data_IF_982883948773
#
_entry.id   IF_982883948773
#
_cell.length_a   1.000
_cell.length_b   1.000
_cell.length_c   1.000
_cell.angle_alpha   90.00
_cell.angle_beta   90.00
_cell.angle_gamma   90.00
#
_symmetry.space_group_name_H-M   'P 1'
#
loop_
_entity.id
_entity.type
_entity.pdbx_description
1 polymer ?
#
# COMPACT_ATOMS: atom_id res chain seq x y z
N UNK A 1 0.54 -22.21 7.34
CA UNK A 1 -0.51 -20.26 7.53
C UNK A 1 -0.55 -19.92 6.59
N UNK A 2 1.09 -18.88 5.63
CA UNK A 2 0.92 -18.44 4.74
C UNK A 2 0.30 -19.40 3.28
N UNK A 3 1.15 -20.12 2.91
CA UNK A 3 0.47 -21.12 2.19
C UNK A 3 -1.30 -20.93 1.53
N UNK A 4 -1.67 -21.30 3.00
CA UNK A 4 -3.42 -21.59 3.25
C UNK A 4 -3.68 -20.30 2.23
N UNK A 5 -3.33 -18.62 2.70
CA UNK A 5 -3.74 -17.76 2.88
C UNK A 5 -3.19 -17.45 0.99
N UNK A 6 -2.22 -17.83 -0.06
CA UNK A 6 -2.25 -18.13 -1.01
C UNK A 6 -3.05 -18.73 -1.93
N UNK A 7 -3.96 -20.05 -1.52
CA UNK A 7 -4.57 -21.20 -1.72
C UNK A 7 -6.08 -20.69 -1.75
N UNK A 8 -6.69 -19.63 -0.76
CA UNK A 8 -7.84 -19.14 -0.05
C UNK A 8 -7.85 -17.80 -1.39
N UNK A 9 -7.00 -17.23 -1.78
CA UNK A 9 -6.84 -16.45 -2.75
C UNK A 9 -7.23 -16.89 -3.99
N UNK A 10 -7.30 -18.50 -4.52
CA UNK A 10 -6.90 -18.66 -5.74
C UNK A 10 -5.64 -18.91 -6.36
N UNK A 11 -4.72 -18.44 -5.57
CA UNK A 11 -3.53 -18.12 -6.67
C UNK A 11 -2.77 -19.53 -6.74
N UNK A 12 -2.82 -20.62 -7.75
CA UNK A 12 -2.51 -21.64 -7.63
C UNK A 12 -0.78 -21.79 -9.04
N UNK A 13 -1.14 -20.09 -9.34
CA UNK A 13 0.40 -20.02 -10.20
C UNK A 13 1.58 -19.66 -8.93
N UNK A 14 1.14 -19.54 -7.87
CA UNK A 14 2.20 -19.14 -7.27
C UNK A 14 2.82 -20.37 -5.85
N UNK A 15 4.47 -20.27 -6.21
CA UNK A 15 4.42 -21.05 -4.73
C UNK A 15 5.22 -20.66 -3.92
N UNK A 16 5.03 -20.97 -2.90
CA UNK A 16 5.91 -20.24 -1.51
C UNK A 16 6.89 -21.48 -1.05
N UNK A 17 8.12 -21.53 -1.11
CA UNK A 17 8.93 -22.64 -0.78
C UNK A 17 9.36 -22.59 0.74
N UNK A 18 9.85 -23.69 0.93
CA UNK A 18 10.39 -24.31 2.60
C UNK A 18 11.11 -23.03 3.02
N UNK A 19 11.85 -22.35 1.93
CA UNK A 19 13.10 -21.07 2.37
C UNK A 19 11.97 -19.98 2.30
N UNK A 20 10.95 -19.92 1.88
CA UNK A 20 9.66 -18.77 2.00
C UNK A 20 10.15 -17.78 1.16
N UNK A 21 10.80 -18.47 0.19
CA UNK A 21 10.65 -17.27 -1.19
C UNK A 21 9.48 -17.79 -1.98
N UNK A 22 8.65 -16.67 -2.20
CA UNK A 22 7.41 -16.72 -3.43
C UNK A 22 8.26 -16.48 -4.92
N UNK A 23 7.77 -17.09 -5.33
CA UNK A 23 8.43 -17.43 -6.99
C UNK A 23 6.77 -17.79 -7.65
N UNK A 24 6.97 -17.12 -9.33
CA UNK A 24 5.53 -17.82 -10.23
C UNK A 24 6.07 -19.34 -10.17
N UNK A 25 5.00 -19.91 -10.92
CA UNK A 25 5.46 -21.65 -11.39
C UNK A 25 5.68 -21.17 -13.13
N UNK A 26 4.69 -20.10 -13.46
CA UNK A 26 4.75 -20.44 -14.54
C UNK A 26 4.64 -18.40 -14.67
N UNK A 27 5.13 -17.67 -16.62
CA UNK A 27 4.95 -16.73 -16.74
C UNK A 27 3.62 -16.27 -16.59
N UNK A 28 3.14 -15.25 -15.86
CA UNK A 28 2.33 -13.99 -15.29
C UNK A 28 1.40 -13.57 -16.19
N UNK A 29 0.15 -13.91 -16.79
CA UNK A 29 -0.67 -12.60 -17.16
C UNK A 29 -0.30 -11.28 -16.14
N UNK A 30 -1.27 -10.26 -17.46
CA UNK A 30 -1.26 -9.17 -16.86
C UNK A 30 -2.26 -9.14 -15.54
N UNK A 31 -3.47 -9.87 -15.88
CA UNK A 31 -4.50 -10.23 -14.70
C UNK A 31 -4.27 -10.49 -13.53
N UNK A 32 -3.40 -11.86 -13.84
CA UNK A 32 -2.46 -12.58 -13.09
C UNK A 32 -1.95 -12.20 -11.76
N UNK A 33 -0.82 -11.16 -12.45
CA UNK A 33 0.24 -10.47 -11.74
C UNK A 33 -0.37 -9.26 -10.83
N UNK A 34 -1.76 -8.55 -11.48
CA UNK A 34 -2.58 -7.19 -10.48
C UNK A 34 -3.03 -8.12 -9.56
N UNK A 35 -3.94 -9.46 -9.86
CA UNK A 35 -4.30 -10.42 -8.59
C UNK A 35 -3.43 -10.73 -7.97
N UNK A 36 -2.53 -11.38 -7.56
CA UNK A 36 -1.49 -11.84 -7.00
C UNK A 36 -0.34 -10.68 -6.37
N UNK A 37 -0.74 -9.22 -6.21
CA UNK A 37 0.18 -8.51 -5.89
C UNK A 37 -0.07 -8.45 -4.33
N UNK A 38 1.09 -9.20 -3.48
CA UNK A 38 0.97 -9.18 -2.20
C UNK A 38 1.14 -7.75 -1.44
N UNK A 39 0.84 -7.20 -0.24
CA UNK A 39 1.18 -6.09 0.02
C UNK A 39 2.23 -6.02 1.52
N UNK A 40 2.52 -5.05 1.85
CA UNK A 40 3.53 -5.07 2.71
C UNK A 40 3.27 -6.18 4.23
N UNK A 41 2.00 -6.21 4.64
CA UNK A 41 2.36 -7.20 5.80
C UNK A 41 2.75 -8.69 4.91
N UNK A 42 2.31 -9.05 4.11
CA UNK A 42 2.29 -10.42 3.80
C UNK A 42 3.89 -10.63 3.28
N UNK A 43 4.71 -9.46 2.70
CA UNK A 43 5.61 -9.99 2.77
C UNK A 43 7.21 -9.42 3.57
N UNK A 44 6.38 -8.75 4.95
CA UNK A 44 7.20 -8.64 6.25
C UNK A 44 7.42 -9.61 7.02
N UNK A 45 6.14 -9.94 6.90
CA UNK A 45 5.69 -11.55 7.77
C UNK A 45 6.40 -12.62 7.32
N UNK A 46 6.70 -12.63 5.84
CA UNK A 46 7.38 -13.82 5.54
C UNK A 46 8.59 -13.65 5.50
N UNK A 47 9.32 -12.57 5.31
CA UNK A 47 11.06 -12.44 5.48
C UNK A 47 10.99 -11.79 7.04
N UNK A 48 10.02 -12.03 8.25
CA UNK A 48 10.22 -12.10 9.62
C UNK A 48 10.42 -14.19 9.70
N UNK A 49 10.18 -14.55 9.36
CA UNK A 49 9.46 -16.03 9.10
C UNK A 49 10.80 -16.94 8.82
N UNK A 50 11.24 -16.01 7.21
CA UNK A 50 12.74 -16.80 6.56
C UNK A 50 13.80 -16.40 7.62
N UNK A 51 13.77 -15.20 7.90
CA UNK A 51 15.06 -15.37 9.46
C UNK A 51 14.89 -15.94 10.15
N UNK A 52 13.61 -16.50 10.90
CA UNK A 52 13.63 -17.22 12.04
C UNK A 52 14.06 -18.66 11.63
N UNK A 53 13.60 -18.90 10.37
CA UNK A 53 13.67 -20.50 9.20
C UNK A 53 15.66 -20.68 9.70
N UNK A 54 15.85 -19.30 9.18
CA UNK A 54 17.67 -19.15 8.94
C UNK A 54 18.47 -19.60 10.31
N UNK A 55 17.77 -19.06 11.28
CA UNK A 55 18.41 -19.22 12.99
C UNK A 55 18.09 -20.58 13.49
N UNK A 56 17.03 -21.01 13.09
CA UNK A 56 16.34 -22.51 13.83
C UNK A 56 17.40 -23.55 12.77
N UNK A 57 17.60 -23.57 11.22
CA UNK A 57 18.41 -24.27 10.55
C UNK A 57 19.17 -24.45 11.03
N UNK A 58 20.64 -23.40 11.60
CA UNK A 58 21.72 -23.35 11.99
C UNK A 58 21.83 -24.17 13.27
N UNK A 59 20.70 -23.81 14.41
CA UNK A 59 20.60 -24.95 15.04
C UNK A 59 20.60 -26.65 15.07
N UNK A 60 19.61 -26.88 14.09
CA UNK A 60 19.42 -27.88 13.33
C UNK A 60 20.43 -28.31 12.74
N UNK A 61 21.56 -27.96 12.27
CA UNK A 61 22.50 -28.45 11.44
C UNK A 61 23.64 -28.91 12.90
N UNK A 62 23.75 -27.72 13.86
CA UNK A 62 24.83 -28.05 15.12
C UNK A 62 24.37 -29.29 15.68
N UNK A 63 22.67 -29.53 15.76
CA UNK A 63 22.34 -30.63 16.59
C UNK A 63 21.92 -31.99 15.82
N UNK A 64 22.64 -32.06 14.43
CA UNK A 64 22.80 -33.26 13.24
C UNK A 64 24.25 -33.57 13.73
N UNK A 65 25.25 -32.66 14.15
CA UNK A 65 26.71 -32.57 14.12
C UNK A 65 27.68 -32.53 12.91
N UNK A 66 26.62 -31.67 11.82
CA UNK A 66 27.23 -31.64 10.96
C UNK A 66 27.88 -30.00 10.49
N UNK A 67 27.59 -29.51 11.82
CA UNK A 67 28.51 -28.27 11.78
C UNK A 67 28.97 -28.06 13.12
N UNK A 68 30.35 -27.23 13.84
CA UNK A 68 30.44 -27.01 14.88
C UNK A 68 30.39 -25.90 15.09
N UNK A 69 30.56 -25.76 16.56
CA UNK A 69 30.00 -24.60 17.30
C UNK A 69 30.52 -22.96 17.00
N UNK A 70 31.57 -22.77 16.33
CA UNK A 70 32.46 -21.64 16.35
C UNK A 70 32.99 -20.60 15.56
N UNK A 71 31.03 -20.27 14.60
CA UNK A 71 31.58 -19.25 13.51
C UNK A 71 30.70 -18.09 14.05
N UNK A 72 30.35 -16.66 13.70
CA UNK A 72 29.73 -15.62 13.82
C UNK A 72 29.71 -14.62 15.16
N UNK A 73 29.51 -13.09 15.18
CA UNK A 73 31.01 -12.41 14.10
C UNK A 73 31.18 -11.13 15.24
N UNK A 74 32.39 -10.23 15.87
CA UNK A 74 32.66 -9.26 15.71
C UNK A 74 34.08 -9.06 15.77
N UNK A 75 34.11 -8.13 14.65
CA UNK A 75 35.65 -8.04 14.43
C UNK A 75 36.56 -7.19 14.90
N UNK A 76 36.09 -5.95 15.35
CA UNK A 76 36.72 -5.56 15.20
C UNK A 76 37.93 -5.26 17.32
N UNK A 77 37.19 -6.17 18.38
CA UNK A 77 37.46 -6.15 19.80
C UNK A 77 38.28 -7.34 20.04
N UNK A 78 38.06 -8.23 18.89
CA UNK A 78 38.82 -10.12 19.12
C UNK A 78 39.88 -10.04 18.58
N UNK A 79 39.84 -9.78 17.03
CA UNK A 79 40.81 -9.77 16.22
C UNK A 79 42.40 -8.88 16.42
N UNK A 80 42.77 -8.35 17.68
CA UNK A 80 44.14 -7.92 18.31
C UNK A 80 44.89 -8.95 18.79
N UNK A 81 45.92 -8.53 18.74
CA UNK A 81 47.51 -9.34 18.62
C UNK A 81 47.04 -10.57 17.55
N UNK A 82 47.48 -11.87 18.19
CA UNK A 82 47.94 -12.90 17.08
C UNK A 82 47.06 -13.40 16.44
N UNK A 83 45.34 -12.86 16.64
CA UNK A 83 44.59 -13.25 15.68
C UNK A 83 44.19 -13.03 14.39
N UNK A 84 44.43 -13.30 13.71
CA UNK A 84 44.23 -13.14 11.93
C UNK A 84 42.80 -12.67 11.92
N UNK A 85 42.45 -12.00 10.36
CA UNK A 85 41.15 -11.78 9.93
C UNK A 85 40.79 -13.01 9.61
N UNK A 86 39.62 -13.65 10.37
CA UNK A 86 39.18 -14.94 10.04
C UNK A 86 37.35 -14.79 9.95
N UNK A 87 36.57 -15.60 9.71
CA UNK A 87 35.16 -16.06 9.93
C UNK A 87 34.84 -16.22 11.29
N UNK A 88 35.88 -16.52 12.32
CA UNK A 88 36.44 -17.42 13.83
C UNK A 88 35.61 -16.13 14.68
N UNK A 89 34.73 -15.14 14.51
CA UNK A 89 34.42 -14.46 16.11
C UNK A 89 33.00 -14.68 16.21
N UNK A 90 33.03 -15.76 17.48
CA UNK A 90 31.18 -15.78 17.99
C UNK A 90 30.75 -14.91 18.65
N UNK A 91 30.32 -13.77 18.84
CA UNK A 91 29.83 -12.70 19.53
C UNK A 91 28.40 -12.65 19.01
N UNK A 92 27.30 -13.46 19.37
CA UNK A 92 25.94 -12.99 18.67
C UNK A 92 25.23 -12.14 19.48
N UNK A 93 25.69 -12.22 20.57
CA UNK A 93 24.27 -11.25 21.87
C UNK A 93 24.00 -9.93 21.05
N UNK A 94 24.86 -9.06 21.04
CA UNK A 94 24.70 -7.97 20.34
C UNK A 94 24.12 -7.68 18.84
N UNK A 95 24.18 -8.36 18.24
CA UNK A 95 22.87 -8.55 17.11
C UNK A 95 21.43 -9.15 17.33
N UNK A 96 22.26 -9.97 18.22
CA UNK A 96 20.39 -10.63 18.58
C UNK A 96 19.14 -9.77 20.05
N UNK A 97 20.33 -9.39 20.51
CA UNK A 97 19.32 -7.49 21.17
C UNK A 97 18.90 -6.75 20.08
N UNK A 98 19.92 -6.32 18.99
CA UNK A 98 18.99 -5.34 18.32
C UNK A 98 17.47 -5.90 17.62
N UNK A 99 17.68 -7.07 16.85
CA UNK A 99 16.80 -8.00 16.26
C UNK A 99 15.58 -7.97 17.47
N UNK A 100 15.82 -8.55 18.55
CA UNK A 100 14.58 -8.89 20.06
C UNK A 100 14.06 -7.47 19.91
N UNK A 101 14.77 -5.81 20.17
CA UNK A 101 14.06 -4.73 20.16
C UNK A 101 13.30 -4.68 18.91
N UNK A 102 13.73 -4.69 17.51
CA UNK A 102 12.95 -4.48 16.21
C UNK A 102 12.10 -5.58 16.21
N UNK A 103 12.15 -6.89 16.56
CA UNK A 103 10.91 -7.32 16.96
C UNK A 103 9.31 -6.78 17.90
N UNK A 104 10.14 -6.36 19.08
CA UNK A 104 9.47 -6.11 20.12
C UNK A 104 8.22 -4.53 19.62
N UNK A 105 9.07 -3.83 18.27
CA UNK A 105 8.40 -2.68 18.08
C UNK A 105 7.42 -2.58 16.91
N UNK A 106 8.16 -4.15 16.22
CA UNK A 106 6.87 -4.58 14.64
C UNK A 106 5.64 -5.41 14.90
N UNK A 107 6.22 -6.03 16.05
CA UNK A 107 4.75 -7.21 16.42
C UNK A 107 3.08 -6.24 16.55
N UNK A 108 3.14 -5.46 17.36
CA UNK A 108 1.83 -4.52 17.46
C UNK A 108 1.49 -4.11 15.63
N UNK A 109 2.40 -3.57 15.08
CA UNK A 109 2.10 -3.11 13.58
C UNK A 109 1.65 -4.43 12.56
N UNK A 110 2.44 -5.03 12.78
CA UNK A 110 2.03 -6.60 12.11
C UNK A 110 1.02 -6.86 12.67
N UNK A 111 0.37 -7.32 13.99
CA UNK A 111 -0.47 -7.87 14.29
C UNK A 111 -1.58 -6.69 13.54
N UNK A 112 -1.77 -5.33 13.67
CA UNK A 112 -2.74 -4.94 13.26
C UNK A 112 -2.68 -5.21 11.69
N UNK A 113 -1.51 -5.12 10.87
CA UNK A 113 -1.78 -5.38 9.29
C UNK A 113 -2.70 -6.14 9.12
N UNK A 114 -2.00 -7.84 9.84
CA UNK A 114 -2.05 -9.09 9.32
C UNK A 114 -4.00 -9.15 9.90
N UNK A 115 -4.25 -8.15 11.17
CA UNK A 115 -5.72 -8.57 11.08
C UNK A 115 -6.38 -7.85 9.94
N UNK A 116 -6.38 -6.73 9.87
CA UNK A 116 -6.65 -5.96 8.58
C UNK A 116 -6.57 -6.87 7.14
N UNK A 117 -5.77 -7.75 6.84
CA UNK A 117 -5.56 -7.91 5.82
C UNK A 117 -6.68 -9.58 5.59
N UNK A 118 -6.58 -10.36 7.09
CA UNK A 118 -7.49 -11.12 7.16
C UNK A 118 -9.10 -11.05 7.15
N UNK A 119 -9.23 -9.80 8.25
CA UNK A 119 -10.73 -9.13 8.04
C UNK A 119 -11.20 -8.42 6.81
N UNK A 120 -10.38 -8.22 5.96
CA UNK A 120 -10.17 -7.81 4.40
C UNK A 120 -10.56 -8.90 3.72
N UNK A 121 -10.08 -10.65 4.12
CA UNK A 121 -10.37 -11.69 3.13
C UNK A 121 -11.24 -12.50 3.80
N UNK A 122 -11.99 -11.96 4.91
CA UNK A 122 -13.43 -12.78 5.18
C UNK A 122 -14.37 -11.84 5.21
N UNK A 123 -14.18 -11.02 5.48
CA UNK A 123 -15.18 -9.80 5.28
C UNK A 123 -15.64 -8.90 4.20
N UNK A 124 -14.80 -8.88 3.26
CA UNK A 124 -14.72 -8.46 1.96
C UNK A 124 -14.07 -6.72 2.09
N UNK A 125 -14.23 -6.51 1.35
CA UNK A 125 -13.76 -4.77 1.21
C UNK A 125 -14.93 -4.06 1.31
N UNK A 126 -15.36 -3.44 2.15
CA UNK A 126 -16.30 -2.30 2.26
C UNK A 126 -15.77 -1.06 0.99
N UNK A 127 -17.32 -0.77 0.08
CA UNK A 127 -16.78 0.55 -0.93
C UNK A 127 -16.70 1.07 -0.81
N UNK A 128 -17.80 1.78 0.26
CA UNK A 128 -18.75 3.20 0.29
C UNK A 128 -18.39 3.62 1.84
N UNK A 129 -17.23 2.56 2.49
CA UNK A 129 -17.70 2.43 4.27
C UNK A 129 -16.76 4.09 4.47
N UNK A 130 -15.39 4.14 3.84
CA UNK A 130 -14.59 5.42 4.52
C UNK A 130 -14.78 6.84 3.48
N UNK A 131 -14.62 7.70 3.92
CA UNK A 131 -15.16 9.17 2.94
C UNK A 131 -13.22 9.31 2.46
N UNK A 132 -13.35 9.17 0.96
CA UNK A 132 -11.91 9.40 1.20
C UNK A 132 -11.22 10.68 0.86
N UNK A 133 -10.18 10.48 1.92
CA UNK A 133 -9.91 12.45 1.98
C UNK A 133 -9.63 12.82 0.80
N UNK A 134 -9.15 14.19 0.44
CA UNK A 134 -8.89 15.14 -0.36
C UNK A 134 -7.08 15.47 -0.63
N UNK A 135 -6.42 14.40 -1.03
CA UNK A 135 -4.85 14.76 -1.33
C UNK A 135 -4.84 15.40 -2.19
N UNK A 136 -3.38 16.02 -2.44
CA UNK A 136 -2.91 17.28 -3.47
C UNK A 136 -3.26 16.54 -5.04
N UNK A 137 -3.77 15.26 -5.15
CA UNK A 137 -3.74 14.80 -6.91
C UNK A 137 -4.99 15.13 -6.57
N UNK A 138 -6.16 15.63 -6.25
CA UNK A 138 -7.34 15.66 -6.42
C UNK A 138 -8.06 17.19 -5.82
N UNK A 139 -6.72 18.05 -5.38
CA UNK A 139 -7.33 19.24 -4.99
C UNK A 139 -8.12 20.44 -6.31
N UNK A 140 -7.73 20.52 -7.33
CA UNK A 140 -8.04 20.99 -8.53
C UNK A 140 -10.03 20.41 -8.50
N UNK A 141 -9.88 18.88 -8.71
CA UNK A 141 -11.09 18.48 -8.98
C UNK A 141 -12.04 17.90 -7.73
N UNK A 142 -11.54 18.46 -7.14
CA UNK A 142 -12.36 18.87 -5.96
C UNK A 142 -13.20 20.26 -5.43
N UNK A 143 -12.38 21.72 -5.83
CA UNK A 143 -12.14 22.64 -5.70
C UNK A 143 -13.53 22.61 -7.32
N UNK A 144 -13.34 22.02 -8.57
CA UNK A 144 -14.44 22.48 -9.46
C UNK A 144 -15.72 21.70 -9.04
N UNK A 145 -15.87 20.44 -8.12
CA UNK A 145 -16.98 19.83 -7.95
C UNK A 145 -17.80 20.89 -6.94
N UNK A 146 -17.09 21.12 -5.97
CA UNK A 146 -17.41 22.14 -4.64
C UNK A 146 -17.97 23.62 -5.38
N UNK A 147 -17.44 24.22 -6.37
CA UNK A 147 -17.05 25.63 -7.22
C UNK A 147 -18.64 25.52 -8.08
N UNK A 148 -18.71 24.29 -8.73
CA UNK A 148 -20.54 24.15 -9.47
C UNK A 148 -21.45 23.59 -8.44
N UNK A 149 -21.07 22.83 -6.93
CA UNK A 149 -22.32 22.53 -6.05
C UNK A 149 -22.78 23.76 -5.58
N UNK A 150 -21.71 24.97 -4.90
CA UNK A 150 -21.97 26.28 -4.60
C UNK A 150 -23.04 27.37 -5.64
N UNK A 151 -22.22 27.81 -6.85
CA UNK A 151 -23.04 27.94 -8.20
C UNK A 151 -24.53 27.24 -7.98
N UNK A 152 -24.48 26.25 -8.32
CA UNK A 152 -26.01 25.45 -8.54
C UNK A 152 -26.87 26.07 -7.69
N UNK A 153 -26.63 25.90 -6.32
CA UNK A 153 -27.47 26.26 -5.22
C UNK A 153 -27.67 27.73 -4.83
N UNK A 154 -26.88 28.87 -5.44
CA UNK A 154 -27.33 30.43 -5.41
C UNK A 154 -28.06 30.27 -6.86
N UNK A 155 -28.08 29.79 -8.11
CA UNK A 155 -28.76 29.51 -9.33
C UNK A 155 -30.39 29.53 -8.63
N UNK A 156 -30.37 28.10 -7.97
CA UNK A 156 -31.61 27.66 -7.87
C UNK A 156 -32.36 28.14 -6.19
N UNK A 157 -32.00 29.14 -5.95
CA UNK A 157 -32.54 30.17 -4.48
C UNK A 157 -32.82 31.37 -5.54
N UNK A 158 -31.96 31.68 -6.78
CA UNK A 158 -32.54 32.91 -7.78
C UNK A 158 -33.39 33.07 -8.24
N UNK A 159 -33.47 31.23 -8.76
CA UNK A 159 -34.78 31.02 -9.64
C UNK A 159 -36.49 31.15 -8.84
N UNK A 160 -37.56 32.02 -9.58
CA UNK A 160 -38.68 31.41 -9.53
C UNK A 160 -39.25 30.48 -9.58
N UNK A 161 -40.47 30.15 -8.96
CA UNK A 161 -40.69 28.52 -8.55
C UNK A 161 -41.59 28.20 -9.93
N UNK A 162 -41.19 26.98 -10.59
CA UNK A 162 -41.53 26.28 -11.34
C UNK A 162 -40.61 26.94 -12.94
N UNK A 163 -39.55 27.27 -13.15
CA UNK A 163 -38.36 27.28 -13.56
C UNK A 163 -37.11 26.93 -13.36
N UNK A 164 -36.77 26.13 -12.35
CA UNK A 164 -35.96 25.63 -11.77
C UNK A 164 -34.92 24.53 -12.27
N UNK A 165 -35.63 23.35 -12.83
CA UNK A 165 -35.04 22.10 -13.25
C UNK A 165 -34.40 22.39 -14.91
N UNK A 166 -34.82 22.76 -15.52
CA UNK A 166 -34.63 22.45 -17.11
C UNK A 166 -33.41 23.63 -17.34
N UNK A 167 -32.84 24.68 -16.91
CA UNK A 167 -32.11 25.68 -17.00
C UNK A 167 -30.45 25.45 -16.23
N UNK A 168 -30.92 24.72 -15.17
CA UNK A 168 -29.10 24.46 -14.78
C UNK A 168 -27.89 23.87 -15.17
N UNK A 169 -28.36 22.88 -16.01
CA UNK A 169 -27.56 22.82 -17.07
C UNK A 169 -26.67 23.75 -18.04
N UNK A 170 -27.81 24.27 -18.62
CA UNK A 170 -26.68 25.34 -19.50
C UNK A 170 -26.74 26.31 -18.92
N UNK A 171 -26.87 26.83 -17.44
CA UNK A 171 -26.03 28.12 -17.05
C UNK A 171 -24.40 27.43 -16.54
N UNK A 172 -24.39 26.74 -15.93
CA UNK A 172 -23.09 25.54 -15.78
C UNK A 172 -22.35 25.39 -17.13
N UNK A 173 -22.52 25.71 -18.53
CA UNK A 173 -21.98 25.54 -19.15
C UNK A 173 -21.56 26.67 -19.49
N UNK A 174 -22.43 27.87 -19.55
CA UNK A 174 -22.04 29.41 -19.45
C UNK A 174 -21.05 29.65 -18.72
N UNK A 175 -20.93 28.99 -17.40
CA UNK A 175 -19.82 29.21 -16.65
C UNK A 175 -18.29 28.77 -17.17
N UNK A 176 -18.66 27.41 -17.21
CA UNK A 176 -17.42 26.31 -17.65
C UNK A 176 -17.15 27.58 -18.85
N UNK A 177 -17.88 28.02 -20.37
CA UNK A 177 -17.01 29.32 -21.26
C UNK A 177 -16.73 30.30 -20.62
N UNK A 178 -17.39 30.82 -20.16
CA UNK A 178 -16.62 32.24 -18.89
C UNK A 178 -15.10 31.74 -18.49
N UNK A 179 -14.92 30.80 -17.62
CA UNK A 179 -13.79 30.48 -17.35
C UNK A 179 -12.81 30.46 -18.30
N UNK A 180 -13.01 30.27 -19.42
CA UNK A 180 -12.03 29.95 -20.63
C UNK A 180 -11.52 30.56 -21.39
N UNK A 181 -13.16 31.78 -22.18
CA UNK A 181 -12.75 33.06 -22.29
C UNK A 181 -11.91 33.93 -20.94
N UNK A 182 -11.81 33.95 -19.59
CA UNK A 182 -11.14 34.32 -18.93
C UNK A 182 -9.86 34.21 -18.87
N UNK A 183 -9.44 32.71 -18.83
CA UNK A 183 -8.14 32.33 -19.22
C UNK A 183 -7.45 32.72 -20.70
N UNK A 184 -8.60 32.94 -21.41
CA UNK A 184 -7.97 32.95 -22.72
C UNK A 184 -7.16 34.42 -23.37
N UNK A 185 -7.74 35.43 -22.14
CA UNK A 185 -8.24 36.81 -22.41
C UNK A 185 -9.29 37.28 -23.25
N UNK A 186 -10.25 36.52 -23.78
CA UNK A 186 -11.40 37.15 -24.33
C UNK A 186 -12.28 37.68 -23.84
N UNK A 187 -13.09 38.94 -24.46
CA UNK A 187 -14.17 39.44 -23.63
C UNK A 187 -15.13 38.73 -23.70
N UNK A 188 -16.16 38.42 -22.89
CA UNK A 188 -17.52 36.68 -22.41
C UNK A 188 -18.30 37.88 -22.80
N UNK A 189 -19.45 37.95 -23.86
CA UNK A 189 -20.77 38.16 -24.26
C UNK A 189 -21.54 37.69 -24.40
N UNK A 190 -22.74 37.16 -23.73
CA UNK A 190 -23.52 36.31 -24.01
C UNK A 190 -24.63 37.48 -24.93
N UNK A 191 -24.99 36.94 -26.31
CA UNK A 191 -26.31 37.71 -26.81
C UNK A 191 -27.76 37.11 -26.49
N UNK A 192 -28.65 37.46 -25.66
CA UNK A 192 -30.00 37.46 -25.67
C UNK A 192 -30.63 37.61 -27.17
N UNK A 193 -31.03 36.14 -27.57
CA UNK A 193 -31.97 36.08 -28.79
C UNK A 193 -33.28 36.58 -28.18
N UNK A 194 -34.08 37.67 -28.35
CA UNK A 194 -35.73 37.84 -27.75
C UNK A 194 -36.89 37.17 -28.68
N UNK A 195 -36.27 35.89 -29.69
CA UNK A 195 -37.21 35.52 -30.63
C UNK A 195 -37.47 33.87 -30.27
N UNK A 196 -37.84 33.80 -28.91
CA UNK A 196 -38.68 32.31 -28.55
C UNK A 196 -39.13 32.87 -27.24
#
# INVERSE_FOLDING_TARGET
MLNLLIHRKNLNYLHLDYNFNLKPVKTLTTKERKKSRFGNAFHLCREILRLTKLVVDAHVQYRLNNVDAYQHLIYYRFNTGPVGKGPGCGVWAPGWRVWLFFMRGITPLLERWLGNLLSRQFEGRHSKGVAKTVTKQRVESHFDLELRAAVMHDILDMMPEGIKQNKARVILQHLSEAWRCWKANIPWKVSFNENL
#
